data_IF_607237102670
#
_entry.id   IF_607237102670
#
_cell.length_a   1.000
_cell.length_b   1.000
_cell.length_c   1.000
_cell.angle_alpha   90.00
_cell.angle_beta   90.00
_cell.angle_gamma   90.00
#
_symmetry.space_group_name_H-M   'P 1'
#
loop_
_entity.id
_entity.type
_entity.pdbx_description
1 polymer ?
#
# COMPACT_ATOMS: atom_id res chain seq x y z
N UNK A 1 -38.10 3.73 -24.80
CA UNK A 1 -37.43 4.47 -23.14
C UNK A 1 -36.62 3.24 -22.75
N UNK A 2 -35.26 3.75 -22.25
CA UNK A 2 -34.16 2.63 -22.12
C UNK A 2 -34.11 3.24 -20.57
N UNK A 3 -34.42 2.46 -19.74
CA UNK A 3 -34.07 2.60 -18.35
C UNK A 3 -32.23 2.65 -17.96
N UNK A 4 -31.45 3.40 -17.23
CA UNK A 4 -30.23 3.51 -17.34
C UNK A 4 -29.72 2.30 -15.75
N UNK A 5 -29.71 1.57 -15.79
CA UNK A 5 -29.34 0.68 -14.61
C UNK A 5 -28.39 0.92 -13.54
N UNK A 6 -28.39 1.22 -12.49
CA UNK A 6 -27.21 1.94 -11.98
C UNK A 6 -25.99 1.11 -11.17
N UNK A 7 -24.68 1.74 -11.16
CA UNK A 7 -23.78 0.53 -10.98
C UNK A 7 -23.87 -0.25 -9.33
N UNK A 8 -24.73 0.09 -8.43
CA UNK A 8 -24.89 0.00 -7.26
C UNK A 8 -26.14 -1.15 -7.65
N UNK A 9 -26.57 -1.70 -8.55
CA UNK A 9 -27.32 -2.77 -9.21
C UNK A 9 -26.87 -4.08 -9.48
N UNK A 10 -25.43 -3.30 -9.54
CA UNK A 10 -24.75 -4.42 -10.39
C UNK A 10 -23.56 -5.03 -9.11
N UNK A 11 -23.42 -4.17 -8.60
CA UNK A 11 -22.20 -4.94 -7.09
C UNK A 11 -23.09 -5.46 -6.26
N UNK A 12 -24.46 -5.36 -6.11
CA UNK A 12 -25.05 -6.41 -5.21
C UNK A 12 -25.35 -7.45 -5.70
N UNK A 13 -25.25 -8.18 -7.11
CA UNK A 13 -25.65 -9.21 -7.60
C UNK A 13 -24.41 -9.53 -8.15
N UNK A 14 -22.63 -9.17 -7.27
CA UNK A 14 -21.69 -9.36 -6.93
C UNK A 14 -21.19 -9.94 -6.37
N UNK A 15 -21.95 -9.45 -5.07
CA UNK A 15 -20.91 -9.66 -3.42
C UNK A 15 -22.17 -10.39 -2.39
N UNK A 16 -23.24 -10.89 -3.21
CA UNK A 16 -24.07 -11.74 -2.52
C UNK A 16 -23.50 -13.71 -2.89
N UNK A 17 -22.57 -13.85 -1.58
CA UNK A 17 -22.33 -14.77 -1.53
C UNK A 17 -20.86 -15.34 -0.75
N UNK A 18 -20.90 -14.87 0.17
CA UNK A 18 -20.43 -15.93 1.30
C UNK A 18 -19.87 -14.94 2.99
N UNK A 19 -21.17 -15.53 3.57
CA UNK A 19 -20.79 -14.95 5.08
C UNK A 19 -19.73 -16.04 5.65
N UNK A 20 -19.33 -15.64 6.40
CA UNK A 20 -17.99 -16.39 6.81
C UNK A 20 -17.45 -15.96 8.30
N UNK A 21 -18.67 -15.20 8.90
CA UNK A 21 -18.97 -15.56 10.39
C UNK A 21 -19.82 -16.90 11.00
N UNK A 22 -18.79 -17.56 11.79
CA UNK A 22 -19.23 -18.56 12.47
C UNK A 22 -20.01 -18.33 13.68
N UNK A 23 -21.34 -18.93 13.81
CA UNK A 23 -21.75 -18.36 15.13
C UNK A 23 -21.44 -18.73 16.27
N UNK A 24 -21.44 -17.81 17.68
CA UNK A 24 -21.69 -18.55 18.89
C UNK A 24 -20.04 -19.14 19.84
N UNK A 25 -20.11 -18.88 20.85
CA UNK A 25 -21.32 -18.60 22.07
C UNK A 25 -20.56 -18.18 23.56
N UNK A 26 -21.62 -17.60 23.86
CA UNK A 26 -21.48 -17.19 25.38
C UNK A 26 -20.68 -18.57 25.99
N UNK A 27 -20.04 -18.20 27.59
CA UNK A 27 -20.10 -18.30 28.59
C UNK A 27 -19.20 -18.09 29.38
N UNK A 28 -20.08 -17.08 30.90
CA UNK A 28 -19.45 -17.06 32.11
C UNK A 28 -18.42 -17.80 32.53
N UNK A 29 -17.19 -17.34 33.44
CA UNK A 29 -16.40 -18.57 33.86
C UNK A 29 -16.48 -17.76 35.39
N UNK A 30 -16.98 -17.68 36.15
CA UNK A 30 -16.86 -17.44 37.85
C UNK A 30 -15.71 -17.89 38.47
N UNK A 31 -14.34 -17.15 38.80
CA UNK A 31 -13.22 -17.37 39.44
C UNK A 31 -13.54 -18.18 40.82
N UNK A 32 -14.40 -18.45 41.51
CA UNK A 32 -14.26 -19.12 42.98
C UNK A 32 -13.80 -20.91 43.28
N UNK A 33 -13.51 -21.19 41.93
CA UNK A 33 -12.79 -22.59 42.32
C UNK A 33 -11.61 -23.16 41.71
N UNK A 34 -10.79 -22.60 42.91
CA UNK A 34 -9.33 -23.53 43.04
C UNK A 34 -8.91 -23.00 44.55
N UNK A 35 -9.54 -23.57 45.77
CA UNK A 35 -9.37 -24.18 46.56
C UNK A 35 -9.51 -25.59 46.45
N UNK A 36 -8.52 -26.08 47.76
CA UNK A 36 -7.87 -27.50 47.73
C UNK A 36 -7.56 -28.35 46.56
N UNK A 37 -6.12 -28.47 46.86
CA UNK A 37 -5.48 -29.58 46.95
C UNK A 37 -3.56 -29.43 46.99
N UNK A 38 -3.76 -28.71 48.24
CA UNK A 38 -2.60 -28.75 48.94
C UNK A 38 -2.51 -30.18 49.83
N UNK A 39 -1.57 -30.96 49.59
CA UNK A 39 -0.78 -32.22 50.14
C UNK A 39 0.58 -31.77 50.91
N UNK A 40 0.44 -30.72 51.83
CA UNK A 40 1.98 -30.88 52.39
C UNK A 40 2.50 -29.65 52.46
N UNK A 41 3.00 -28.90 53.91
CA UNK A 41 3.52 -27.92 54.21
C UNK A 41 4.77 -27.78 54.23
N UNK A 42 5.88 -27.39 53.90
CA UNK A 42 6.16 -26.29 55.48
C UNK A 42 6.57 -25.21 54.94
N UNK A 43 6.31 -23.78 56.01
CA UNK A 43 7.24 -22.63 56.15
C UNK A 43 7.87 -22.06 55.19
N UNK A 44 7.29 -21.03 54.91
CA UNK A 44 8.56 -19.82 54.97
C UNK A 44 7.65 -18.55 55.94
N UNK A 45 9.13 -18.43 56.50
CA UNK A 45 8.85 -16.90 57.50
C UNK A 45 8.48 -15.96 56.86
N UNK A 46 7.46 -15.17 56.28
CA UNK A 46 7.09 -14.10 55.90
C UNK A 46 7.68 -13.14 57.04
N UNK A 47 8.69 -12.50 56.77
CA UNK A 47 9.26 -11.04 57.13
C UNK A 47 8.42 -9.85 56.38
N UNK A 48 7.90 -9.14 56.99
CA UNK A 48 7.33 -7.99 56.40
C UNK A 48 8.13 -7.14 55.86
N UNK A 49 9.09 -6.75 55.38
CA UNK A 49 9.86 -5.35 54.98
C UNK A 49 9.01 -5.05 53.86
N UNK A 50 8.82 -3.77 54.11
CA UNK A 50 7.99 -2.61 53.87
C UNK A 50 8.65 -2.05 52.93
N UNK A 51 9.14 -2.52 52.57
CA UNK A 51 10.22 -2.18 50.78
C UNK A 51 10.33 -3.17 50.32
N UNK A 52 9.59 -4.39 49.97
CA UNK A 52 10.31 -5.30 49.05
C UNK A 52 9.70 -5.18 47.34
N UNK A 53 10.32 -4.08 47.24
CA UNK A 53 10.48 -3.76 45.10
C UNK A 53 10.87 -5.09 44.70
N UNK A 54 9.70 -5.82 44.23
CA UNK A 54 9.77 -6.88 43.83
C UNK A 54 10.04 -5.97 42.49
N UNK A 55 11.54 -6.47 41.91
CA UNK A 55 12.26 -6.09 40.43
C UNK A 55 10.92 -7.36 39.73
N UNK A 56 10.10 -6.56 39.02
CA UNK A 56 9.83 -7.61 38.08
C UNK A 56 11.00 -7.59 36.73
N UNK A 57 11.31 -8.26 36.65
CA UNK A 57 11.75 -8.89 35.49
C UNK A 57 11.11 -8.83 34.15
N UNK A 58 11.31 -7.43 33.86
CA UNK A 58 10.60 -7.16 32.27
C UNK A 58 10.93 -7.80 31.53
N UNK A 59 9.94 -9.13 31.27
CA UNK A 59 9.72 -9.91 29.99
C UNK A 59 10.21 -9.13 29.10
N UNK A 60 11.03 -9.11 27.99
CA UNK A 60 11.39 -8.33 26.75
C UNK A 60 10.15 -8.16 25.94
N UNK A 61 9.74 -6.95 25.89
CA UNK A 61 8.00 -6.99 25.42
C UNK A 61 8.49 -6.60 23.82
N UNK A 62 9.26 -7.46 22.90
CA UNK A 62 9.22 -7.70 21.70
C UNK A 62 10.31 -8.45 21.37
N UNK A 63 10.08 -9.78 20.60
CA UNK A 63 10.48 -10.39 19.81
C UNK A 63 11.67 -9.41 18.94
N UNK A 64 13.12 -9.64 19.19
CA UNK A 64 13.90 -8.72 18.60
C UNK A 64 13.50 -9.08 17.38
N UNK A 65 13.21 -7.77 16.53
CA UNK A 65 12.78 -7.69 15.05
C UNK A 65 14.21 -8.68 14.36
N UNK A 66 13.99 -9.43 13.64
CA UNK A 66 15.04 -9.88 12.47
C UNK A 66 15.81 -8.77 12.08
N UNK A 67 17.53 -8.35 12.28
CA UNK A 67 18.09 -7.97 11.72
C UNK A 67 17.77 -7.73 9.94
N UNK A 68 16.45 -6.81 9.76
CA UNK A 68 16.69 -7.05 8.34
C UNK A 68 17.51 -6.40 7.46
N UNK A 69 18.46 -7.89 6.84
CA UNK A 69 19.87 -7.41 5.66
C UNK A 69 19.01 -6.34 4.90
N UNK A 70 19.75 -5.02 4.80
CA UNK A 70 18.89 -3.92 4.12
C UNK A 70 18.83 -4.28 2.76
N UNK A 71 18.06 -3.76 2.36
CA UNK A 71 17.38 -4.30 0.89
C UNK A 71 18.30 -4.12 0.00
N UNK A 72 18.21 -4.57 -0.95
CA UNK A 72 19.59 -4.25 -2.27
C UNK A 72 19.25 -2.81 -2.91
N UNK A 73 20.61 -2.37 -3.17
CA UNK A 73 20.42 -1.21 -3.98
C UNK A 73 19.13 -1.30 -4.67
N UNK A 74 18.32 0.18 -4.45
CA UNK A 74 17.23 0.56 -5.95
C UNK A 74 18.27 1.01 -7.10
N UNK A 75 18.16 0.14 -8.22
CA UNK A 75 18.37 -0.15 -9.88
C UNK A 75 17.32 1.51 -9.85
N UNK A 76 18.03 2.64 -10.57
CA UNK A 76 17.06 3.98 -10.88
C UNK A 76 16.99 3.58 -12.36
N UNK A 77 15.91 3.87 -12.86
CA UNK A 77 15.64 3.44 -14.29
C UNK A 77 15.13 4.93 -14.38
N UNK A 78 16.22 5.51 -15.31
CA UNK A 78 16.16 6.98 -16.35
C UNK A 78 16.05 6.86 -17.52
N UNK A 79 14.94 8.04 -18.18
CA UNK A 79 14.98 8.06 -19.38
C UNK A 79 15.77 8.70 -20.02
N UNK A 80 16.68 8.30 -21.01
CA UNK A 80 17.83 9.48 -21.22
C UNK A 80 17.69 9.33 -22.65
N UNK A 81 17.16 10.98 -22.95
CA UNK A 81 16.63 11.67 -24.44
C UNK A 81 17.94 10.96 -25.52
N UNK A 82 18.92 11.11 -24.98
CA UNK A 82 20.49 10.28 -26.07
C UNK A 82 20.38 8.90 -26.09
N UNK A 83 19.39 7.99 -25.67
CA UNK A 83 19.18 6.68 -25.94
C UNK A 83 17.68 6.38 -26.56
N UNK A 84 17.04 7.16 -26.59
CA UNK A 84 15.64 6.99 -27.28
C UNK A 84 15.76 7.13 -28.86
N UNK A 85 14.96 6.21 -29.47
CA UNK A 85 15.02 5.66 -30.92
C UNK A 85 14.27 7.38 -31.64
N UNK A 86 14.83 7.62 -32.87
CA UNK A 86 13.79 8.76 -33.18
C UNK A 86 12.55 8.42 -33.45
N UNK A 87 11.54 7.78 -33.09
CA UNK A 87 9.92 7.37 -33.00
C UNK A 87 9.96 7.98 -31.55
N UNK A 88 10.77 7.20 -30.67
CA UNK A 88 10.82 7.54 -29.49
C UNK A 88 11.05 9.24 -29.01
N UNK A 89 12.19 9.86 -29.76
CA UNK A 89 11.98 10.92 -29.51
C UNK A 89 11.22 12.23 -30.08
N UNK A 90 9.93 11.91 -31.61
CA UNK A 90 8.89 12.73 -31.58
C UNK A 90 7.99 12.09 -30.63
N UNK A 91 7.72 11.02 -30.31
CA UNK A 91 7.02 10.91 -28.84
C UNK A 91 7.20 11.57 -27.34
N UNK A 92 8.45 11.70 -27.01
CA UNK A 92 9.05 12.46 -25.98
C UNK A 92 8.81 13.46 -26.51
N UNK A 93 9.04 14.74 -27.40
CA UNK A 93 8.79 15.82 -28.08
C UNK A 93 7.21 16.47 -27.82
N UNK A 94 5.98 15.58 -28.17
CA UNK A 94 4.56 15.17 -27.89
C UNK A 94 4.56 14.98 -26.65
N UNK A 95 5.19 14.27 -25.38
CA UNK A 95 4.79 14.22 -24.22
C UNK A 95 5.42 15.71 -23.51
N UNK A 96 6.79 16.16 -24.00
CA UNK A 96 6.68 17.85 -23.36
C UNK A 96 5.90 18.94 -23.86
N UNK A 97 5.48 18.48 -25.22
CA UNK A 97 4.30 19.68 -25.27
C UNK A 97 2.78 19.54 -24.76
N UNK A 98 2.15 18.34 -24.59
CA UNK A 98 0.98 18.04 -23.73
C UNK A 98 1.15 18.10 -22.16
N UNK A 99 2.19 18.34 -21.62
CA UNK A 99 3.00 18.24 -20.38
C UNK A 99 2.76 19.86 -20.28
N UNK A 100 2.78 20.75 -20.96
CA UNK A 100 3.32 21.79 -20.95
C UNK A 100 4.50 22.33 -19.77
N UNK A 101 4.90 21.37 -19.41
CA UNK A 101 5.89 21.45 -18.86
C UNK A 101 7.40 21.60 -19.60
N UNK A 102 8.75 21.69 -19.50
CA UNK A 102 10.11 21.62 -20.09
C UNK A 102 10.52 20.63 -19.23
N UNK A 103 10.99 19.66 -20.12
CA UNK A 103 11.37 18.48 -19.76
C UNK A 103 12.94 18.79 -19.70
N UNK A 104 13.58 18.07 -18.62
CA UNK A 104 15.00 17.86 -18.49
C UNK A 104 15.59 16.32 -19.36
N UNK A 105 16.53 16.64 -19.70
CA UNK A 105 17.32 15.59 -20.68
C UNK A 105 17.03 13.86 -20.39
N UNK A 106 17.43 13.87 -18.72
CA UNK A 106 16.98 12.70 -18.02
C UNK A 106 15.75 12.69 -17.25
N UNK A 107 15.27 11.81 -17.27
CA UNK A 107 14.58 12.02 -16.43
C UNK A 107 14.16 10.99 -14.89
N UNK A 108 13.83 10.57 -14.14
CA UNK A 108 13.61 9.30 -13.67
C UNK A 108 12.22 8.62 -13.64
N UNK A 109 12.10 7.64 -13.79
CA UNK A 109 10.85 6.86 -13.32
C UNK A 109 9.85 7.16 -12.90
N UNK A 110 10.06 7.90 -11.59
CA UNK A 110 9.06 8.66 -10.30
C UNK A 110 8.89 9.89 -10.91
N UNK A 111 9.76 10.59 -11.54
CA UNK A 111 9.76 12.15 -11.88
C UNK A 111 8.41 11.91 -13.75
N UNK A 112 8.68 11.02 -14.37
CA UNK A 112 7.87 10.84 -15.74
C UNK A 112 6.55 9.89 -15.21
N UNK A 113 6.28 9.19 -14.03
CA UNK A 113 4.96 8.54 -13.87
C UNK A 113 4.62 10.21 -13.33
N UNK A 114 4.96 10.50 -12.40
CA UNK A 114 4.25 11.75 -11.84
C UNK A 114 3.98 12.99 -12.62
N UNK A 115 4.35 13.22 -14.03
CA UNK A 115 4.38 14.12 -14.76
C UNK A 115 3.09 13.62 -15.44
N UNK A 116 3.07 12.06 -16.19
CA UNK A 116 2.53 11.05 -16.10
C UNK A 116 0.98 11.70 -15.65
N UNK A 117 0.36 11.90 -14.60
CA UNK A 117 -0.43 11.25 -13.81
C UNK A 117 -0.99 12.99 -13.67
N UNK A 118 -0.14 13.88 -13.47
CA UNK A 118 -0.89 14.75 -13.61
C UNK A 118 -0.97 15.58 -15.31
N UNK A 119 -0.73 15.00 -16.22
CA UNK A 119 -0.95 15.84 -17.15
C UNK A 119 -2.53 14.80 -17.96
N UNK A 120 -2.71 13.58 -17.55
CA UNK A 120 -3.57 12.35 -18.35
C UNK A 120 -4.49 13.94 -17.15
N UNK A 121 -4.54 13.59 -16.01
CA UNK A 121 -6.04 14.27 -15.22
C UNK A 121 -6.26 15.60 -15.85
N UNK A 122 -5.56 16.63 -16.61
CA UNK A 122 -5.67 17.74 -16.88
C UNK A 122 -6.36 17.52 -18.29
N UNK A 123 -6.14 16.51 -19.12
CA UNK A 123 -6.48 16.49 -20.61
C UNK A 123 -7.54 15.52 -20.76
N UNK A 124 -7.43 14.48 -19.67
CA UNK A 124 -8.91 13.78 -19.96
C UNK A 124 -10.57 14.32 -19.95
N UNK A 125 -10.67 14.04 -20.74
CA UNK A 125 -12.43 13.94 -21.21
C UNK A 125 -13.44 14.09 -20.60
N UNK A 126 -13.30 13.49 -19.39
CA UNK A 126 -14.50 13.99 -18.64
C UNK A 126 -14.55 15.26 -17.57
N UNK A 127 -12.89 15.28 -17.83
CA UNK A 127 -12.15 17.07 -17.02
C UNK A 127 -12.93 18.00 -18.17
N UNK A 128 -13.15 18.05 -19.56
CA UNK A 128 -13.18 18.57 -20.43
C UNK A 128 -11.84 18.75 -21.27
N UNK A 129 -10.81 17.47 -20.92
CA UNK A 129 -10.01 17.71 -22.26
C UNK A 129 -10.35 17.06 -23.46
N UNK A 130 -9.52 16.96 -24.31
CA UNK A 130 -9.73 16.50 -25.92
C UNK A 130 -9.10 15.41 -25.66
N UNK A 131 -10.27 14.45 -26.06
CA UNK A 131 -10.57 13.20 -26.95
C UNK A 131 -9.22 12.74 -27.23
N UNK A 132 -8.88 13.15 -28.33
CA UNK A 132 -7.95 13.14 -29.33
C UNK A 132 -6.61 13.19 -29.21
N UNK A 133 -5.97 14.39 -28.22
CA UNK A 133 -4.98 14.90 -27.02
C UNK A 133 -5.02 13.62 -25.95
N UNK A 134 -5.89 13.49 -25.21
CA UNK A 134 -5.72 12.10 -24.42
C UNK A 134 -5.24 10.65 -24.98
N UNK A 135 -6.00 10.00 -25.98
CA UNK A 135 -5.83 8.84 -27.07
C UNK A 135 -4.18 8.95 -27.52
N UNK A 136 -3.67 10.33 -27.72
CA UNK A 136 -2.74 10.44 -28.53
C UNK A 136 -1.26 10.27 -27.03
N UNK A 137 -1.42 11.02 -25.63
CA UNK A 137 -0.62 10.80 -24.73
C UNK A 137 -0.66 9.47 -24.16
N UNK A 138 -2.24 8.58 -23.98
CA UNK A 138 -1.84 7.40 -23.75
C UNK A 138 -0.92 6.24 -24.91
N UNK A 139 -1.04 6.57 -26.03
CA UNK A 139 0.07 6.25 -26.83
C UNK A 139 1.87 6.42 -26.61
N UNK A 140 1.39 7.71 -26.41
CA UNK A 140 2.99 7.98 -26.10
C UNK A 140 3.73 7.68 -25.39
N UNK A 141 2.79 7.68 -23.98
CA UNK A 141 3.27 7.54 -22.50
C UNK A 141 3.79 5.55 -22.69
N UNK A 142 2.89 4.88 -23.41
CA UNK A 142 3.13 3.43 -23.45
C UNK A 142 4.59 3.24 -24.55
N UNK A 143 4.45 3.96 -25.35
CA UNK A 143 5.83 3.94 -26.15
C UNK A 143 7.21 4.15 -24.76
N UNK A 144 7.29 5.60 -24.44
CA UNK A 144 8.20 5.37 -23.71
C UNK A 144 8.50 4.88 -22.40
N UNK A 145 7.52 4.09 -21.59
CA UNK A 145 7.36 3.31 -20.96
C UNK A 145 8.31 1.79 -21.21
N UNK A 146 8.63 1.50 -22.45
CA UNK A 146 9.31 0.63 -23.23
C UNK A 146 10.54 0.85 -23.16
N UNK A 147 11.20 2.06 -23.05
CA UNK A 147 12.43 2.23 -22.29
C UNK A 147 13.21 2.08 -20.75
N UNK A 148 12.05 2.22 -20.04
CA UNK A 148 11.87 2.08 -18.75
C UNK A 148 12.06 1.08 -17.89
N UNK A 149 11.94 0.02 -18.44
CA UNK A 149 11.65 -1.60 -18.08
C UNK A 149 13.37 -1.76 -18.58
#
# INVERSE_FOLDING_TARGET
MKEKLTFREIFIEHIGQKSLFPEGKSSHFDPTIYENTLGGAPSFHFYPSKNARIYHLQRPLRPRKKVQTPPPPKVFHSLRRSLLTENQLKDFDVFQRLSLETLSDVISEAEFKSKYRKTIKRIHPDQGGNASDFILFLRVYKSLCSTLT
#
